data_IF_700232725539
#
_entry.id   IF_700232725539
#
_cell.length_a   1.000
_cell.length_b   1.000
_cell.length_c   1.000
_cell.angle_alpha   90.00
_cell.angle_beta   90.00
_cell.angle_gamma   90.00
#
_symmetry.space_group_name_H-M   'P 1'
#
loop_
_entity.id
_entity.type
_entity.pdbx_description
1 polymer ?
#
# COMPACT_ATOMS: atom_id res chain seq x y z
N UNK A 1 7.17 -16.48 -0.25
CA UNK A 1 6.23 -16.23 -0.11
C UNK A 1 5.29 -15.82 -1.15
N UNK A 2 4.25 -16.72 -1.56
CA UNK A 2 3.48 -16.09 -2.95
C UNK A 2 2.43 -15.13 -2.48
N UNK A 3 2.24 -14.40 -3.46
CA UNK A 3 1.72 -13.08 -3.90
C UNK A 3 0.96 -12.61 -5.40
N UNK A 4 0.18 -12.15 -4.94
CA UNK A 4 -0.91 -11.57 -6.19
C UNK A 4 -0.40 -9.69 -6.15
N UNK A 5 -0.28 -9.90 -8.06
CA UNK A 5 0.50 -8.49 -7.99
C UNK A 5 -0.83 -7.64 -8.69
N UNK A 6 -1.13 -6.42 -8.12
CA UNK A 6 -2.39 -5.61 -9.36
C UNK A 6 -1.92 -4.82 -10.18
N UNK A 7 -2.74 -3.94 -10.88
CA UNK A 7 -2.29 -2.60 -11.68
C UNK A 7 -4.22 -2.04 -10.96
N UNK A 8 -3.75 -1.42 -10.20
CA UNK A 8 -5.31 -0.57 -9.72
C UNK A 8 -6.28 -1.72 -9.03
N UNK A 9 -7.07 -2.73 -9.46
CA UNK A 9 -7.74 -3.50 -9.22
C UNK A 9 -7.79 -4.66 -9.92
N UNK A 10 -7.12 -4.74 -10.75
CA UNK A 10 -6.85 -5.82 -11.88
C UNK A 10 -5.21 -6.92 -11.53
N UNK A 11 -5.62 -8.40 -11.42
CA UNK A 11 -4.68 -9.34 -11.10
C UNK A 11 -3.92 -8.91 -12.21
N UNK A 12 -2.52 -8.76 -12.57
CA UNK A 12 -1.77 -8.62 -13.36
C UNK A 12 -0.96 -9.68 -13.48
N UNK A 13 -0.63 -10.58 -12.25
CA UNK A 13 0.16 -11.55 -12.32
C UNK A 13 0.41 -12.11 -10.86
N UNK A 14 0.85 -13.08 -10.52
CA UNK A 14 0.98 -13.81 -9.27
C UNK A 14 3.25 -13.70 -9.09
N UNK A 15 3.74 -13.73 -8.05
CA UNK A 15 5.15 -14.31 -7.99
C UNK A 15 5.04 -14.91 -6.40
N UNK A 16 6.38 -15.39 -6.41
CA UNK A 16 6.86 -16.40 -5.08
C UNK A 16 8.31 -15.20 -4.70
N UNK A 17 7.55 -14.54 -3.60
CA UNK A 17 8.82 -13.21 -3.44
C UNK A 17 9.53 -13.90 -2.12
N UNK A 18 10.89 -13.61 -2.54
CA UNK A 18 11.99 -13.54 -1.57
C UNK A 18 12.64 -12.43 -1.10
N UNK A 19 13.73 -12.64 -0.23
CA UNK A 19 13.82 -11.62 0.62
C UNK A 19 15.43 -11.36 -0.08
N UNK A 20 15.70 -9.97 -0.73
CA UNK A 20 16.90 -10.14 -1.42
C UNK A 20 18.31 -9.56 -0.57
N UNK A 21 18.11 -8.19 -0.63
CA UNK A 21 18.83 -7.54 0.14
C UNK A 21 17.80 -6.93 1.57
N UNK A 22 17.76 -7.53 2.57
CA UNK A 22 17.28 -7.04 3.56
C UNK A 22 17.67 -6.01 3.92
N UNK A 23 18.83 -5.85 4.35
CA UNK A 23 19.82 -4.37 4.89
C UNK A 23 18.80 -3.09 4.41
N UNK A 24 18.37 -2.34 2.86
CA UNK A 24 17.58 -2.49 1.81
C UNK A 24 16.15 -2.62 2.23
N UNK A 25 15.20 -3.14 2.56
CA UNK A 25 13.88 -3.79 2.43
C UNK A 25 13.71 -4.26 1.55
N UNK A 26 14.49 -4.86 0.41
CA UNK A 26 14.75 -5.17 -0.82
C UNK A 26 14.01 -6.90 -0.61
N UNK A 27 13.14 -7.34 -1.91
CA UNK A 27 12.07 -8.47 -1.94
C UNK A 27 12.39 -8.48 -3.52
N UNK A 28 12.50 -9.84 -4.27
CA UNK A 28 11.70 -9.94 -5.24
C UNK A 28 11.40 -11.34 -5.41
N UNK A 29 10.99 -11.85 -6.88
CA UNK A 29 10.28 -12.80 -7.27
C UNK A 29 10.10 -12.91 -8.66
N UNK A 30 9.89 -14.43 -9.71
CA UNK A 30 9.71 -14.60 -10.72
C UNK A 30 8.56 -14.22 -10.76
N UNK A 31 8.34 -13.16 -11.98
CA UNK A 31 6.54 -12.57 -11.99
C UNK A 31 5.94 -13.48 -13.49
N UNK A 32 5.18 -14.06 -12.85
CA UNK A 32 4.20 -14.89 -13.74
C UNK A 32 2.95 -14.25 -13.85
N UNK A 33 3.16 -13.63 -15.27
CA UNK A 33 1.74 -12.76 -15.75
C UNK A 33 0.63 -13.27 -16.41
N UNK A 34 -0.41 -12.42 -16.19
CA UNK A 34 -1.64 -12.80 -16.63
C UNK A 34 -1.58 -12.23 -17.93
N UNK A 35 -3.24 -12.80 -18.68
CA UNK A 35 -3.16 -12.05 -19.99
C UNK A 35 -3.76 -10.29 -20.17
N UNK A 36 -4.05 -9.87 -19.01
CA UNK A 36 -4.10 -8.81 -18.29
C UNK A 36 -2.89 -7.71 -18.87
N UNK A 37 -1.67 -8.26 -17.84
CA UNK A 37 -0.72 -7.63 -17.82
C UNK A 37 0.45 -7.84 -19.35
N UNK A 38 -0.10 -8.35 -20.11
CA UNK A 38 0.19 -8.31 -21.47
C UNK A 38 -0.45 -7.63 -22.70
N UNK A 39 -2.14 -7.10 -22.24
CA UNK A 39 -3.07 -6.46 -22.94
C UNK A 39 -2.85 -5.27 -22.39
N UNK A 40 -2.24 -4.62 -21.35
CA UNK A 40 -2.57 -3.35 -20.57
C UNK A 40 -1.05 -2.60 -20.26
N UNK A 41 -0.55 -3.48 -19.56
CA UNK A 41 0.47 -3.09 -18.47
C UNK A 41 1.88 -3.05 -19.57
N UNK A 42 2.58 -4.17 -19.71
CA UNK A 42 3.53 -4.86 -20.67
C UNK A 42 4.02 -3.32 -21.68
N UNK A 43 3.53 -2.95 -22.36
CA UNK A 43 3.84 -1.40 -22.97
C UNK A 43 4.18 -0.37 -22.24
N UNK A 44 4.04 -0.60 -20.75
CA UNK A 44 4.24 0.78 -20.26
C UNK A 44 5.74 0.03 -19.38
N UNK A 45 5.55 -1.02 -18.94
CA UNK A 45 6.92 -1.48 -18.41
C UNK A 45 8.47 -0.83 -19.28
N UNK A 46 8.13 -1.48 -20.91
CA UNK A 46 8.98 -1.78 -22.31
C UNK A 46 9.24 0.01 -21.80
N UNK A 47 8.15 0.60 -22.46
CA UNK A 47 8.43 2.17 -22.34
C UNK A 47 9.61 2.98 -21.04
N UNK A 48 9.15 2.01 -19.72
CA UNK A 48 10.16 2.73 -19.11
C UNK A 48 11.02 2.33 -18.92
N UNK A 49 11.95 1.16 -18.82
CA UNK A 49 12.95 1.23 -19.24
C UNK A 49 13.45 1.71 -20.71
N UNK A 50 12.94 1.35 -21.96
CA UNK A 50 13.75 1.96 -23.48
C UNK A 50 13.60 3.20 -22.76
N UNK A 51 13.08 4.47 -22.40
CA UNK A 51 13.36 5.37 -22.04
C UNK A 51 14.89 6.16 -21.57
N UNK A 52 15.78 7.34 -22.01
CA UNK A 52 16.44 8.13 -21.57
C UNK A 52 16.38 8.60 -19.98
N UNK A 53 14.92 8.75 -19.94
CA UNK A 53 14.42 9.60 -19.07
C UNK A 53 13.11 9.13 -18.27
N UNK A 54 12.54 7.95 -17.70
CA UNK A 54 11.74 7.05 -17.35
C UNK A 54 10.68 7.93 -17.15
N UNK A 55 9.33 8.35 -17.07
CA UNK A 55 8.36 9.00 -16.65
C UNK A 55 7.87 8.23 -15.65
N UNK A 56 8.13 8.87 -14.76
CA UNK A 56 7.71 7.85 -13.13
C UNK A 56 6.30 8.28 -13.20
N UNK A 57 5.20 9.84 -13.51
CA UNK A 57 3.93 10.10 -13.12
C UNK A 57 3.38 8.40 -13.78
N UNK A 58 3.55 8.42 -15.42
CA UNK A 58 3.08 7.25 -16.03
C UNK A 58 3.15 6.27 -14.97
N UNK A 59 4.30 5.56 -14.61
CA UNK A 59 4.94 4.37 -13.80
C UNK A 59 3.60 4.60 -12.75
N UNK A 60 4.05 5.70 -11.98
CA UNK A 60 2.85 5.87 -10.28
C UNK A 60 1.52 5.76 -11.25
N UNK A 61 1.07 6.18 -11.82
CA UNK A 61 -0.49 6.10 -12.69
C UNK A 61 -1.10 4.42 -12.68
N UNK A 62 0.35 3.53 -13.05
CA UNK A 62 -0.26 2.00 -12.77
C UNK A 62 -0.53 1.44 -11.61
N UNK A 63 -0.64 2.36 -10.22
CA UNK A 63 -0.75 1.93 -9.15
C UNK A 63 -0.61 0.42 -8.85
N UNK A 64 0.75 -0.15 -8.91
CA UNK A 64 0.76 -0.92 -8.71
C UNK A 64 0.41 -1.47 -7.03
N UNK A 65 0.42 -3.32 -6.75
CA UNK A 65 0.22 -3.21 -5.54
C UNK A 65 0.30 -4.62 -5.62
N UNK A 66 1.13 -5.22 -4.11
CA UNK A 66 1.76 -6.70 -3.60
C UNK A 66 0.46 -6.88 -2.96
N UNK A 67 0.17 -8.28 -2.92
CA UNK A 67 -0.82 -8.47 -1.64
C UNK A 67 0.22 -10.09 -1.52
N UNK A 68 0.41 -10.10 0.16
CA UNK A 68 0.47 -12.20 -0.03
C UNK A 68 -0.40 -12.22 0.54
N UNK A 69 0.03 -13.88 0.83
CA UNK A 69 -0.81 -15.17 0.07
C UNK A 69 -1.58 -14.88 2.10
N UNK A 70 -1.47 -14.48 2.90
CA UNK A 70 -1.61 -14.38 4.51
C UNK A 70 -2.31 -12.37 4.60
N UNK A 71 -3.00 -11.88 3.49
CA UNK A 71 -3.95 -10.89 3.15
C UNK A 71 -2.88 -9.28 2.97
N UNK A 72 -1.39 -9.52 3.48
CA UNK A 72 -0.99 -7.89 3.67
C UNK A 72 -0.77 -7.63 2.16
N UNK A 73 -0.81 -6.49 2.29
CA UNK A 73 -0.44 -5.54 1.51
C UNK A 73 0.83 -4.88 1.32
N UNK A 74 1.54 -5.09 0.79
CA UNK A 74 3.29 -4.56 0.91
C UNK A 74 3.57 -2.95 0.08
N UNK A 75 4.09 -2.22 0.95
CA UNK A 75 4.20 -0.59 0.85
C UNK A 75 5.48 -0.36 0.96
N UNK A 76 5.99 -1.01 -0.32
CA UNK A 76 7.68 -0.73 -0.38
C UNK A 76 7.93 0.70 -0.98
N UNK A 77 8.35 1.60 -0.06
CA UNK A 77 9.13 2.76 -0.15
C UNK A 77 9.85 3.50 -1.60
N UNK A 78 10.54 2.25 -1.95
CA UNK A 78 11.38 2.69 -3.28
C UNK A 78 10.70 2.58 -4.49
N UNK A 79 9.43 1.70 -4.44
CA UNK A 79 8.33 1.14 -5.37
C UNK A 79 8.59 0.33 -5.91
N UNK A 80 7.85 -0.05 -6.85
CA UNK A 80 7.99 -1.68 -7.59
C UNK A 80 8.60 -1.15 -8.40
N UNK A 81 8.84 -2.40 -9.52
CA UNK A 81 9.72 -2.41 -10.27
C UNK A 81 9.09 -4.07 -11.19
N UNK A 82 8.94 -3.54 -12.68
CA UNK A 82 9.14 -4.95 -13.14
C UNK A 82 10.26 -5.25 -14.38
N UNK A 83 10.99 -6.06 -14.41
CA UNK A 83 12.10 -6.32 -15.13
C UNK A 83 11.02 -7.14 -16.30
N UNK A 84 10.76 -6.94 -17.21
CA UNK A 84 10.05 -7.13 -18.72
C UNK A 84 11.27 -6.32 -20.06
N UNK A 85 11.98 -6.96 -20.23
CA UNK A 85 12.69 -6.98 -21.56
C UNK A 85 11.97 -7.24 -22.87
N UNK A 86 11.40 -6.71 -23.70
CA UNK A 86 11.34 -6.27 -25.48
C UNK A 86 12.09 -7.50 -25.72
N UNK A 87 13.43 -6.85 -25.97
CA UNK A 87 14.00 -8.06 -26.94
C UNK A 87 14.36 -9.34 -26.31
N UNK A 88 14.73 -9.65 -25.19
CA UNK A 88 14.12 -11.42 -24.71
C UNK A 88 13.30 -11.79 -24.13
N UNK A 89 11.84 -11.57 -25.17
CA UNK A 89 10.67 -12.33 -24.84
C UNK A 89 10.69 -13.44 -23.52
N UNK A 90 11.47 -14.26 -24.14
CA UNK A 90 11.57 -15.41 -23.58
C UNK A 90 11.94 -15.67 -22.35
N UNK A 91 12.98 -14.69 -21.97
CA UNK A 91 13.07 -14.51 -20.27
C UNK A 91 12.92 -14.54 -19.22
N UNK A 92 12.79 -15.20 -18.40
CA UNK A 92 11.61 -15.09 -16.83
C UNK A 92 11.62 -13.33 -16.38
N UNK A 93 10.29 -13.16 -16.54
CA UNK A 93 10.16 -11.86 -16.02
C UNK A 93 9.88 -11.81 -14.44
N UNK A 94 10.10 -10.40 -13.92
CA UNK A 94 10.54 -10.16 -12.27
C UNK A 94 9.68 -9.27 -11.85
N UNK A 95 9.52 -9.11 -10.83
CA UNK A 95 8.99 -7.91 -10.23
C UNK A 95 10.24 -7.74 -8.75
N UNK A 96 10.58 -6.35 -8.64
CA UNK A 96 11.31 -6.02 -7.53
C UNK A 96 10.68 -5.06 -6.66
N UNK A 97 10.49 -5.30 -5.23
CA UNK A 97 10.34 -4.44 -4.33
C UNK A 97 11.38 -3.87 -3.56
N UNK A 98 11.26 -2.91 -3.50
CA UNK A 98 12.68 -2.38 -2.23
C UNK A 98 12.10 -0.81 -1.36
N UNK A 99 12.83 -1.01 -0.36
CA UNK A 99 12.55 -0.18 0.99
C UNK A 99 11.20 -0.45 1.92
N UNK A 100 11.11 -1.97 2.02
CA UNK A 100 10.02 -2.77 2.88
C UNK A 100 10.39 -2.46 4.47
N UNK A 101 9.87 -2.27 5.08
CA UNK A 101 10.01 -2.13 6.34
C UNK A 101 10.44 -3.42 7.04
N UNK A 102 11.26 -3.66 7.79
CA UNK A 102 12.00 -5.18 8.24
C UNK A 102 11.16 -5.44 9.02
N UNK A 103 10.21 -4.99 9.97
CA UNK A 103 9.21 -5.93 10.79
C UNK A 103 8.06 -6.55 9.57
N UNK A 104 8.22 -5.74 8.81
CA UNK A 104 7.59 -6.73 8.25
C UNK A 104 8.07 -7.86 7.39
N UNK A 105 9.29 -7.57 6.53
CA UNK A 105 10.01 -8.56 6.90
C UNK A 105 9.95 -9.85 7.54
N UNK A 106 11.01 -9.65 8.77
CA UNK A 106 11.00 -10.28 9.79
C UNK A 106 9.13 -11.14 10.33
N UNK A 107 8.39 -10.58 10.52
CA UNK A 107 7.28 -11.10 10.64
C UNK A 107 6.78 -11.95 9.90
N UNK A 108 6.60 -12.00 8.06
CA UNK A 108 6.08 -12.68 7.71
C UNK A 108 6.82 -13.25 6.47
N UNK A 109 8.00 -13.22 6.18
CA UNK A 109 8.92 -14.03 5.52
C UNK A 109 10.01 -14.74 6.62
N UNK A 110 10.77 -14.25 7.29
CA UNK A 110 11.50 -15.00 8.29
C UNK A 110 10.85 -15.90 9.48
N UNK A 111 9.64 -15.87 10.31
CA UNK A 111 8.78 -16.38 10.95
C UNK A 111 7.84 -17.38 9.90
N UNK A 112 8.42 -18.93 10.11
CA UNK A 112 7.56 -19.89 10.06
C UNK A 112 6.91 -21.01 10.97
N UNK A 113 5.34 -20.99 11.31
CA UNK A 113 4.39 -20.07 10.29
C UNK A 113 4.82 -18.60 10.39
N UNK A 114 4.51 -17.97 9.69
CA UNK A 114 3.97 -16.43 9.47
C UNK A 114 3.49 -15.85 10.65
N UNK A 115 3.98 -14.60 11.01
CA UNK A 115 3.15 -14.31 12.56
C UNK A 115 1.45 -14.22 11.63
N UNK A 116 0.32 -14.41 12.56
CA UNK A 116 -0.91 -13.40 12.08
C UNK A 116 -0.74 -12.56 11.95
N UNK A 117 -1.74 -12.09 10.90
CA UNK A 117 -1.86 -10.81 10.61
C UNK A 117 -2.35 -9.96 11.08
N UNK A 118 -3.82 -10.15 10.98
CA UNK A 118 -5.02 -9.91 11.72
C UNK A 118 -5.48 -10.55 12.88
N UNK A 119 -5.88 -9.69 13.93
CA UNK A 119 -7.16 -10.75 14.88
C UNK A 119 -8.68 -10.03 14.99
N UNK A 120 -9.46 -11.08 14.93
CA UNK A 120 -10.81 -10.35 14.91
C UNK A 120 -10.82 -9.35 16.17
N UNK A 121 -11.51 -7.97 16.09
CA UNK A 121 -12.72 -7.80 14.74
C UNK A 121 -11.90 -7.22 13.68
N UNK A 122 -10.63 -7.23 13.45
CA UNK A 122 -9.65 -6.46 12.41
C UNK A 122 -9.10 -7.65 10.95
N UNK A 123 -9.97 -7.03 9.71
CA UNK A 123 -10.11 -7.78 8.07
C UNK A 123 -9.04 -7.47 8.28
N UNK A 124 -8.56 -8.68 7.20
CA UNK A 124 -7.44 -8.42 5.92
C UNK A 124 -8.42 -7.53 4.46
N UNK A 125 -7.30 -6.84 3.70
CA UNK A 125 -8.58 -5.93 2.66
C UNK A 125 -8.29 -7.17 1.23
N UNK A 126 -9.52 -7.03 0.49
CA UNK A 126 -9.57 -6.96 -0.82
C UNK A 126 -8.98 -6.12 -1.29
N UNK A 127 -8.80 -6.24 -2.93
CA UNK A 127 -8.27 -4.82 -3.66
C UNK A 127 -8.97 -4.00 -3.63
N UNK A 128 -10.16 -4.32 -3.78
CA UNK A 128 -11.72 -3.34 -4.05
C UNK A 128 -11.42 -2.48 -2.81
N UNK A 129 -11.09 -2.80 -1.56
CA UNK A 129 -11.24 -2.29 -0.44
C UNK A 129 -10.20 -1.30 -0.15
N UNK A 130 -8.82 -2.23 -0.47
CA UNK A 130 -7.81 -1.13 -0.29
C UNK A 130 -7.56 0.41 -1.33
N UNK A 131 -8.32 -0.39 -2.46
CA UNK A 131 -8.27 0.92 -3.17
C UNK A 131 -9.21 1.99 -3.02
N UNK A 132 -10.89 1.57 -2.46
CA UNK A 132 -11.55 2.56 -2.15
C UNK A 132 -11.21 3.18 -0.88
N UNK A 133 -10.67 2.57 0.03
CA UNK A 133 -10.57 3.32 1.36
C UNK A 133 -9.00 4.16 1.03
N UNK A 134 -7.90 4.14 0.27
CA UNK A 134 -7.48 5.07 -0.32
C UNK A 134 -7.58 6.07 -1.01
N UNK A 135 -8.38 5.70 -1.82
CA UNK A 135 -9.31 7.26 -2.61
C UNK A 135 -10.11 7.90 -1.79
N UNK A 136 -10.85 7.47 -0.89
CA UNK A 136 -11.59 8.05 0.35
C UNK A 136 -10.76 9.00 1.34
N UNK A 137 -9.41 8.55 1.42
CA UNK A 137 -8.61 9.00 2.46
C UNK A 137 -7.84 10.09 1.63
N UNK A 138 -7.49 10.07 0.42
CA UNK A 138 -7.18 11.07 -1.14
C UNK A 138 -8.63 12.02 -0.60
N UNK A 139 -9.42 12.10 -1.41
CA UNK A 139 -10.88 12.55 -0.69
C UNK A 139 -10.68 13.59 0.42
N UNK A 140 -10.92 12.40 1.19
CA UNK A 140 -11.34 13.82 2.52
C UNK A 140 -9.53 14.23 3.02
N UNK A 141 -8.70 14.23 2.27
CA UNK A 141 -7.53 15.52 2.78
C UNK A 141 -7.85 16.26 1.40
N UNK A 142 -8.40 16.21 0.80
CA UNK A 142 -8.30 17.27 -0.58
C UNK A 142 -7.28 17.29 -1.62
N UNK A 143 -6.31 15.75 -1.41
CA UNK A 143 -5.48 16.04 -2.36
C UNK A 143 -5.63 16.10 -3.72
N UNK A 144 -6.60 15.65 -4.28
CA UNK A 144 -7.56 15.39 -5.57
C UNK A 144 -8.14 16.77 -6.51
N UNK A 145 -8.23 17.81 -5.11
CA UNK A 145 -8.71 18.97 -6.16
C UNK A 145 -8.11 19.96 -5.69
N UNK A 146 -8.09 19.96 -7.63
CA UNK A 146 -7.28 21.36 -8.34
C UNK A 146 -8.68 22.64 -8.24
N UNK A 147 -8.75 22.56 -7.04
CA UNK A 147 -10.05 23.96 -6.81
C UNK A 147 -9.60 25.47 -7.40
N UNK A 148 -9.40 26.00 -8.36
CA UNK A 148 -9.21 27.22 -8.69
C UNK A 148 -9.59 28.36 -8.11
N UNK A 149 -10.33 27.95 -6.87
CA UNK A 149 -10.89 28.85 -5.51
C UNK A 149 -10.13 29.53 -4.26
N UNK A 150 -9.46 28.06 -4.27
CA UNK A 150 -8.42 27.50 -3.22
C UNK A 150 -7.71 29.00 -2.86
N UNK A 151 -7.58 29.96 -3.86
CA UNK A 151 -6.55 31.42 -3.35
C UNK A 151 -6.43 32.17 -2.50
N UNK A 152 -7.63 31.79 -1.88
CA UNK A 152 -8.66 33.17 -0.78
C UNK A 152 -8.05 32.63 0.52
N UNK A 153 -7.90 30.99 0.66
CA UNK A 153 -7.82 30.69 2.15
C UNK A 153 -6.60 29.61 2.15
N UNK A 154 -5.79 29.87 2.69
CA UNK A 154 -4.26 28.81 3.16
C UNK A 154 -5.37 27.58 4.41
N UNK A 155 -5.88 26.31 3.54
CA UNK A 155 -6.39 26.05 5.00
C UNK A 155 -5.53 25.09 5.58
N UNK A 156 -5.71 24.92 6.88
CA UNK A 156 -4.93 24.17 7.66
C UNK A 156 -4.71 22.10 7.33
N UNK A 157 -3.73 22.60 6.67
CA UNK A 157 -3.07 21.12 6.18
C UNK A 157 -3.54 19.83 6.92
N UNK A 158 -3.92 18.79 6.91
CA UNK A 158 -4.18 17.69 7.86
C UNK A 158 -2.79 17.18 7.54
N UNK A 159 -2.40 16.35 8.89
CA UNK A 159 -1.21 15.78 9.10
C UNK A 159 -0.88 14.83 7.92
N UNK A 160 -1.64 14.42 7.50
CA UNK A 160 -1.47 13.71 6.04
C UNK A 160 -0.98 14.24 4.89
N UNK A 161 -1.70 15.20 4.82
CA UNK A 161 -1.54 15.85 3.25
C UNK A 161 -0.47 15.79 2.41
N UNK A 162 0.61 15.67 2.67
CA UNK A 162 1.42 15.68 1.89
C UNK A 162 2.53 14.04 2.70
N UNK A 163 1.71 12.90 2.78
CA UNK A 163 2.17 12.08 3.43
C UNK A 163 1.71 10.91 2.12
N UNK A 164 2.70 10.04 1.80
CA UNK A 164 2.48 8.65 0.70
C UNK A 164 1.57 7.69 2.08
N UNK A 165 0.82 6.69 1.43
CA UNK A 165 -0.07 6.01 2.20
C UNK A 165 -1.02 5.08 1.65
N UNK A 166 -0.84 3.74 1.97
CA UNK A 166 -1.14 2.34 1.91
C UNK A 166 -2.08 1.86 2.79
N UNK A 167 -3.21 1.26 2.15
CA UNK A 167 -4.29 0.69 3.47
C UNK A 167 -3.97 -0.59 3.23
N UNK A 168 -4.09 -0.91 5.10
CA UNK A 168 -3.24 -2.10 5.51
C UNK A 168 -4.40 -2.98 5.79
N UNK A 169 -5.10 -2.50 6.54
CA UNK A 169 -6.35 -3.88 7.41
C UNK A 169 -7.22 -2.63 8.14
N UNK A 170 -8.41 -3.43 8.44
CA UNK A 170 -9.87 -2.30 8.72
C UNK A 170 -10.57 -2.94 10.08
N UNK A 171 -10.85 -2.47 10.74
CA UNK A 171 -12.18 -2.66 11.85
C UNK A 171 -13.60 -3.22 11.23
N UNK A 172 -14.01 -4.36 11.20
CA UNK A 172 -15.09 -4.91 10.55
C UNK A 172 -16.44 -4.12 11.00
N UNK A 173 -16.35 -3.68 12.55
CA UNK A 173 -17.64 -2.86 13.07
C UNK A 173 -18.06 -1.68 13.04
N UNK A 174 -16.69 -0.64 12.06
CA UNK A 174 -16.82 0.47 11.95
C UNK A 174 -16.24 0.69 10.73
N UNK A 175 -15.48 2.06 10.36
CA UNK A 175 -15.11 2.66 9.65
C UNK A 175 -13.79 3.32 9.63
N UNK A 176 -12.96 2.15 10.74
CA UNK A 176 -11.60 2.63 11.22
C UNK A 176 -11.02 1.38 9.72
N UNK A 177 -10.12 2.38 9.42
CA UNK A 177 -8.51 1.84 8.27
C UNK A 177 -7.06 2.15 8.59
N UNK A 178 -6.62 1.35 8.92
CA UNK A 178 -5.35 1.72 9.73
C UNK A 178 -4.35 1.41 8.26
N UNK A 179 -3.40 2.60 8.14
CA UNK A 179 -2.78 2.83 7.11
C UNK A 179 -1.24 2.82 7.73
N UNK A 180 -0.38 2.02 6.94
CA UNK A 180 0.80 2.47 6.53
C UNK A 180 1.01 3.75 5.66
N UNK A 181 2.50 4.31 6.31
CA UNK A 181 2.36 5.97 6.28
C UNK A 181 3.87 6.47 5.61
N UNK A 182 4.03 6.82 4.81
CA UNK A 182 5.34 7.37 4.67
C UNK A 182 5.41 9.07 4.61
N UNK A 183 6.23 9.48 5.84
CA UNK A 183 6.13 10.88 5.68
C UNK A 183 7.75 11.26 6.35
N UNK A 184 8.52 12.10 5.16
CA UNK A 184 9.80 12.21 5.38
C UNK A 184 10.09 13.23 7.09
N UNK A 185 10.98 13.09 7.84
CA UNK A 185 11.12 13.40 9.16
C UNK A 185 10.00 13.40 9.88
N UNK A 186 8.85 12.11 9.61
CA UNK A 186 7.84 11.68 11.05
C UNK A 186 8.55 10.27 11.33
N UNK A 187 8.09 10.42 12.64
CA UNK A 187 8.60 8.95 13.32
C UNK A 187 7.43 7.98 13.24
N UNK A 188 6.41 8.22 12.78
CA UNK A 188 5.07 7.39 12.97
C UNK A 188 5.08 6.36 11.33
N UNK A 189 4.49 5.26 11.86
CA UNK A 189 4.81 4.47 10.33
C UNK A 189 3.27 3.95 10.14
N UNK A 190 2.15 4.04 11.09
CA UNK A 190 0.89 3.70 11.18
C UNK A 190 0.43 4.92 11.22
N UNK A 191 -1.04 5.20 10.81
CA UNK A 191 -2.40 5.74 10.77
C UNK A 191 -4.09 5.55 10.88
N UNK A 192 -4.14 5.14 11.94
CA UNK A 192 -6.01 4.76 12.38
C UNK A 192 -6.56 5.65 11.80
N UNK A 193 -6.96 5.90 11.27
CA UNK A 193 -7.80 6.90 10.42
C UNK A 193 -9.49 6.21 10.26
N UNK A 194 -10.38 7.04 10.93
CA UNK A 194 -12.00 6.84 10.85
C UNK A 194 -12.21 7.54 9.39
N UNK A 195 -12.81 7.04 8.69
CA UNK A 195 -13.30 7.47 7.61
C UNK A 195 -14.70 7.78 7.68
N UNK A 196 -15.10 8.77 7.15
CA UNK A 196 -16.38 9.43 6.87
C UNK A 196 -17.44 9.33 5.99
N UNK A 197 -16.76 9.01 4.73
CA UNK A 197 -17.48 8.31 3.54
C UNK A 197 -18.44 9.36 3.09
N UNK A 198 -17.98 10.53 3.67
CA UNK A 198 -18.72 12.03 3.15
C UNK A 198 -18.61 12.51 1.78
N UNK A 199 -19.38 12.93 0.94
CA UNK A 199 -19.04 13.80 -0.38
C UNK A 199 -18.61 14.90 -0.09
N UNK A 200 -18.58 15.48 1.18
CA UNK A 200 -17.69 16.57 1.16
C UNK A 200 -16.41 16.87 1.97
N UNK A 201 -15.18 17.77 1.33
CA UNK A 201 -14.42 18.03 2.15
C UNK A 201 -14.64 17.98 3.53
N UNK A 202 -13.48 17.76 4.54
CA UNK A 202 -13.71 17.65 5.90
C UNK A 202 -12.80 19.14 5.80
N UNK A 203 -13.87 19.34 7.68
CA UNK A 203 -13.25 20.34 7.98
C UNK A 203 -11.62 20.35 8.91
N UNK A 204 -11.15 21.32 9.03
CA UNK A 204 -9.84 21.52 10.23
C UNK A 204 -9.96 20.36 11.45
N UNK A 205 -8.55 19.84 11.11
CA UNK A 205 -8.64 18.43 12.44
C UNK A 205 -9.00 17.10 11.43
N UNK A 206 -9.88 17.11 10.70
CA UNK A 206 -10.47 15.43 10.29
C UNK A 206 -9.57 15.48 8.53
N UNK A 207 -9.36 13.97 8.41
CA UNK A 207 -10.35 12.87 9.45
C UNK A 207 -9.30 12.57 10.45
N UNK A 208 -10.16 12.04 12.03
CA UNK A 208 -9.87 11.39 13.18
C UNK A 208 -8.36 10.22 12.91
N UNK A 209 -7.31 10.88 12.87
CA UNK A 209 -6.26 9.98 13.29
C UNK A 209 -5.41 9.86 13.93
N UNK A 210 -5.04 8.52 14.61
CA UNK A 210 -4.31 8.22 15.58
C UNK A 210 -3.54 7.49 15.08
N UNK A 211 -2.02 8.08 15.65
CA UNK A 211 -0.90 7.49 15.22
C UNK A 211 -0.31 6.67 16.16
N UNK A 212 0.77 5.04 15.30
CA UNK A 212 1.86 4.19 16.07
C UNK A 212 2.90 4.24 15.30
N UNK A 213 3.97 3.62 16.48
CA UNK A 213 5.29 3.64 15.67
C UNK A 213 5.14 2.95 14.49
N UNK A 214 4.91 1.40 14.86
CA UNK A 214 5.05 0.80 13.90
C UNK A 214 3.73 -0.05 14.64
N UNK A 215 3.71 -1.50 13.64
CA UNK A 215 3.08 -2.32 13.64
C UNK A 215 2.62 -3.30 14.89
N UNK A 216 3.63 -3.31 16.07
CA UNK A 216 3.40 -3.66 17.43
C UNK A 216 2.74 -2.66 17.98
N UNK A 217 3.18 -1.26 17.90
CA UNK A 217 2.62 -0.52 18.71
C UNK A 217 0.71 -0.60 18.65
N UNK A 218 0.79 -0.35 17.41
CA UNK A 218 -0.75 -1.22 17.04
C UNK A 218 -1.11 -2.15 17.59
N UNK A 219 -0.44 -2.97 17.59
CA UNK A 219 -0.93 -4.49 17.69
C UNK A 219 -1.65 -4.47 19.56
N UNK A 220 -0.76 -4.18 19.81
CA UNK A 220 -0.96 -4.08 21.47
C UNK A 220 -1.49 -3.01 21.88
N UNK A 221 -1.68 -1.80 21.29
CA UNK A 221 -2.16 -0.75 21.71
C UNK A 221 -4.62 -0.49 21.43
N UNK A 222 -4.27 -1.12 20.48
CA UNK A 222 -5.64 -1.10 19.74
C UNK A 222 -5.97 -2.63 19.27
N UNK A 223 -5.26 -3.78 18.59
CA UNK A 223 -5.55 -4.90 17.91
C UNK A 223 -6.18 -5.93 18.96
N UNK A 224 -5.29 -5.41 19.89
CA UNK A 224 -5.71 -6.90 21.12
C UNK A 224 -6.54 -6.69 21.78
N UNK A 225 -6.77 -5.30 22.56
CA UNK A 225 -7.77 -4.92 23.15
C UNK A 225 -9.12 -5.16 22.49
N UNK A 226 -9.71 -4.85 21.41
CA UNK A 226 -10.33 -4.70 20.26
C UNK A 226 -10.78 -6.40 20.14
N UNK A 227 -10.15 -7.08 20.17
CA UNK A 227 -10.10 -8.88 20.24
C UNK A 227 -10.68 -8.92 21.49
N UNK A 228 -10.08 -8.77 22.88
CA UNK A 228 -10.84 -9.11 23.90
C UNK A 228 -12.24 -8.63 24.51
N UNK A 229 -12.41 -7.06 23.82
CA UNK A 229 -14.02 -6.61 23.82
C UNK A 229 -14.58 -7.62 23.22
N UNK A 230 -14.30 -8.18 21.64
CA UNK A 230 -15.06 -9.00 20.81
C UNK A 230 -15.63 -10.48 21.87
N UNK A 231 -14.37 -10.60 22.21
CA UNK A 231 -14.74 -12.63 22.74
C UNK A 231 -15.52 -12.28 23.78
N UNK A 232 -15.89 -10.93 24.54
CA UNK A 232 -17.21 -10.48 25.52
C UNK A 232 -18.33 -10.14 25.18
#
# INVERSE_FOLDING_TARGET
>A
MKAKVFSHRQLIGTTDLQVGDESMGGIFGEFTPTEIYFDKIQKYVWEFWQANKPDYQKWYSLRLNVQLENGVFLFPQGGYTIDDIKELPNEPKRIDLAGLDNKIIQDFFHTNPPRPFVEEPWNELQIEQKIAFEDELKKELGINEKSFLDIFRKPVKHILFDSEFSAFCHDQRNDDVLFEINKPQFEKKFALVHLTWTSKKEKVGYPNTTFYSDFDDFKYSRMYVDKAEWED
#
